data_IF_844381933920
#
_entry.id   IF_844381933920
#
_cell.length_a   1.000
_cell.length_b   1.000
_cell.length_c   1.000
_cell.angle_alpha   90.00
_cell.angle_beta   90.00
_cell.angle_gamma   90.00
#
_symmetry.space_group_name_H-M   'P 1'
#
loop_
_entity.id
_entity.type
_entity.pdbx_description
1 polymer ?
#
# COMPACT_ATOMS: atom_id res chain seq x y z
N UNK A 1 5.14 5.10 0.91
CA UNK A 1 5.85 4.08 2.08
C UNK A 1 4.73 3.25 2.99
N UNK A 2 5.07 1.89 3.14
CA UNK A 2 4.05 1.01 3.40
C UNK A 2 4.58 0.16 4.35
N UNK A 3 3.66 -0.55 5.50
CA UNK A 3 4.05 -1.64 6.42
C UNK A 3 4.24 -2.97 5.94
N UNK A 4 3.69 -3.34 4.99
CA UNK A 4 4.10 -4.41 4.32
C UNK A 4 3.78 -4.86 2.99
N UNK A 5 5.32 -4.20 2.56
CA UNK A 5 5.66 -4.33 1.19
C UNK A 5 5.03 -5.36 0.37
N UNK A 6 5.51 -6.75 0.89
CA UNK A 6 5.15 -8.18 0.22
C UNK A 6 4.09 -7.78 -0.23
N UNK A 7 2.75 -7.04 0.29
CA UNK A 7 1.42 -7.67 0.03
C UNK A 7 1.32 -6.49 -0.93
N UNK A 8 2.06 -5.28 -1.00
CA UNK A 8 1.68 -4.04 -1.85
C UNK A 8 2.23 -4.60 -3.59
N UNK A 9 3.41 -5.70 -3.59
CA UNK A 9 4.24 -6.41 -4.75
C UNK A 9 3.40 -6.60 -5.10
N UNK A 10 2.51 -8.09 -4.43
CA UNK A 10 1.95 -9.01 -4.61
C UNK A 10 2.52 -10.11 -5.12
N UNK A 11 2.06 -11.20 -5.72
CA UNK A 11 2.98 -12.87 -6.35
C UNK A 11 3.23 -12.19 -7.23
N UNK A 12 4.69 -12.93 -7.21
CA UNK A 12 5.47 -12.21 -8.07
C UNK A 12 5.48 -10.41 -9.17
N UNK A 13 5.35 -9.61 -8.20
CA UNK A 13 5.08 -8.63 -8.72
C UNK A 13 3.72 -7.74 -9.48
N UNK A 14 2.97 -9.40 -9.32
CA UNK A 14 1.53 -8.83 -10.33
C UNK A 14 0.78 -7.80 -10.17
N UNK A 15 0.58 -7.41 -8.21
CA UNK A 15 0.24 -6.45 -8.25
C UNK A 15 0.57 -4.59 -8.57
N UNK A 16 1.93 -4.69 -7.75
CA UNK A 16 2.86 -3.39 -8.65
C UNK A 16 2.50 -3.35 -10.13
N UNK A 17 2.53 -4.19 -10.89
CA UNK A 17 2.28 -3.95 -12.65
C UNK A 17 1.02 -3.75 -12.91
N UNK A 18 0.05 -4.21 -12.48
CA UNK A 18 -2.06 -3.88 -12.09
C UNK A 18 -1.51 -2.50 -11.77
N UNK A 19 -1.34 -2.25 -10.53
CA UNK A 19 -1.21 -0.52 -10.02
C UNK A 19 -0.55 0.56 -11.52
N UNK A 20 0.16 0.12 -12.12
CA UNK A 20 1.54 0.89 -12.44
C UNK A 20 0.41 1.22 -13.81
N UNK A 21 -0.34 -0.07 -14.51
CA UNK A 21 -1.05 0.07 -15.63
C UNK A 21 -2.09 0.93 -15.04
N UNK A 22 -2.69 0.87 -13.92
CA UNK A 22 -4.31 1.62 -13.96
C UNK A 22 -3.93 2.98 -13.70
N UNK A 23 -2.50 3.39 -13.08
CA UNK A 23 -2.31 4.54 -13.29
C UNK A 23 -1.67 5.40 -14.51
N UNK A 24 -1.04 4.44 -15.37
CA UNK A 24 -0.78 4.83 -17.07
C UNK A 24 -1.91 5.04 -17.67
N UNK A 25 -2.81 4.09 -17.28
CA UNK A 25 -4.20 4.60 -18.30
C UNK A 25 -4.90 5.65 -17.86
N UNK A 26 -5.37 6.27 -16.15
CA UNK A 26 -5.90 7.13 -15.70
C UNK A 26 -5.39 8.37 -15.93
N UNK A 27 -4.16 8.69 -16.36
CA UNK A 27 -3.65 9.88 -16.39
C UNK A 27 -3.00 9.94 -17.79
N UNK A 28 -3.16 8.88 -18.83
CA UNK A 28 -2.48 8.91 -20.48
C UNK A 28 -1.35 8.66 -20.62
N UNK A 29 -0.11 8.66 -19.76
CA UNK A 29 1.43 8.19 -19.27
C UNK A 29 1.89 7.47 -20.54
N UNK A 30 2.62 7.89 -21.32
CA UNK A 30 3.29 6.86 -22.34
C UNK A 30 4.08 5.73 -21.81
N UNK A 31 3.86 4.69 -22.30
CA UNK A 31 4.78 3.50 -22.21
C UNK A 31 6.23 3.63 -21.34
N UNK A 32 6.43 3.01 -20.36
CA UNK A 32 7.56 3.15 -20.11
C UNK A 32 8.37 4.59 -18.95
N UNK A 33 7.25 5.61 -18.86
CA UNK A 33 7.42 6.80 -18.74
C UNK A 33 7.41 6.68 -16.93
N UNK A 34 6.63 5.63 -16.60
CA UNK A 34 5.99 5.86 -14.97
C UNK A 34 6.79 4.17 -14.25
N UNK A 35 7.21 3.79 -12.80
CA UNK A 35 7.48 3.09 -12.55
C UNK A 35 7.25 3.30 -11.06
N UNK A 36 6.83 2.14 -10.12
CA UNK A 36 5.95 2.34 -8.99
C UNK A 36 7.50 1.89 -8.13
N UNK A 37 7.84 2.24 -6.90
CA UNK A 37 8.18 1.61 -5.89
C UNK A 37 7.94 1.52 -4.56
N UNK A 38 7.93 0.06 -4.09
CA UNK A 38 7.26 0.06 -2.73
C UNK A 38 8.51 0.05 -1.67
N UNK A 39 8.57 0.72 -0.62
CA UNK A 39 9.35 1.24 0.49
C UNK A 39 8.69 0.99 1.41
N UNK A 40 9.75 0.33 2.41
CA UNK A 40 8.86 -0.01 4.03
C UNK A 40 9.18 0.90 5.10
N UNK A 41 8.10 0.96 6.06
CA UNK A 41 8.16 2.14 6.77
C UNK A 41 8.93 1.72 8.04
N UNK A 42 10.15 2.57 8.48
CA UNK A 42 10.96 1.83 9.20
C UNK A 42 10.27 1.50 10.91
N UNK A 43 10.14 2.54 11.01
CA UNK A 43 9.57 2.81 12.57
C UNK A 43 7.38 2.81 12.63
N UNK A 44 6.76 1.90 12.32
CA UNK A 44 5.72 1.70 12.19
C UNK A 44 4.72 2.66 13.36
N UNK A 45 5.10 2.17 14.44
CA UNK A 45 4.88 3.07 15.23
C UNK A 45 4.63 4.73 15.44
N UNK A 46 5.22 5.05 14.59
CA UNK A 46 5.31 6.56 14.42
C UNK A 46 4.33 7.32 13.03
N UNK A 47 3.95 5.92 12.65
CA UNK A 47 3.39 6.87 11.24
C UNK A 47 1.84 6.69 11.92
N UNK A 48 0.87 7.77 11.85
CA UNK A 48 -0.39 7.82 12.01
C UNK A 48 -1.17 7.19 11.44
N UNK A 49 -1.19 7.33 9.59
CA UNK A 49 -2.07 6.49 8.77
C UNK A 49 -2.18 5.12 9.47
N UNK A 50 -0.48 4.64 9.81
CA UNK A 50 -0.28 3.22 9.75
C UNK A 50 -0.92 2.70 10.70
N UNK A 51 -1.16 3.37 12.05
CA UNK A 51 -1.75 3.38 13.69
C UNK A 51 -3.15 3.37 13.09
N UNK A 52 -3.72 4.03 12.70
CA UNK A 52 -5.06 4.58 12.18
C UNK A 52 -6.31 3.40 11.56
N UNK A 53 -5.37 3.24 10.41
CA UNK A 53 -5.24 1.94 9.87
C UNK A 53 -5.18 0.59 10.69
N UNK A 54 -4.53 0.33 11.28
CA UNK A 54 -4.31 -1.12 12.36
C UNK A 54 -5.43 -1.17 12.80
N UNK A 55 -5.83 0.46 13.99
CA UNK A 55 -7.01 0.09 15.00
C UNK A 55 -8.26 -0.25 14.01
N UNK A 56 -8.45 0.52 12.66
CA UNK A 56 -9.82 0.04 12.08
C UNK A 56 -9.72 -1.10 11.60
N UNK A 57 -8.42 -2.04 11.18
CA UNK A 57 -8.48 -3.53 11.29
C UNK A 57 -9.00 -4.31 12.65
N UNK A 58 -8.41 -3.67 13.79
CA UNK A 58 -8.96 -4.02 14.86
C UNK A 58 -10.33 -3.94 15.60
N UNK A 59 -10.94 -3.49 15.72
CA UNK A 59 -12.54 -2.59 15.34
C UNK A 59 -13.31 -3.18 14.60
N UNK A 60 -13.07 -3.23 13.33
CA UNK A 60 -13.73 -4.39 11.83
C UNK A 60 -14.01 -6.02 13.09
N UNK A 61 -12.46 -6.25 13.43
CA UNK A 61 -12.56 -7.88 13.83
C UNK A 61 -13.16 -7.94 15.05
N UNK A 62 -13.99 -6.57 15.89
CA UNK A 62 -14.61 -7.07 17.10
C UNK A 62 -13.50 -6.48 18.52
N UNK A 63 -12.73 -5.87 17.97
CA UNK A 63 -12.28 -5.08 19.86
C UNK A 63 -13.16 -4.21 20.07
N UNK A 64 -13.28 -4.52 21.31
CA UNK A 64 -14.08 -3.36 22.40
C UNK A 64 -13.37 -2.20 22.23
N UNK A 65 -13.68 -1.05 21.96
CA UNK A 65 -13.27 0.22 22.28
C UNK A 65 -13.22 0.92 24.12
N UNK A 66 -12.26 1.26 24.25
CA UNK A 66 -12.23 2.02 25.76
C UNK A 66 -11.62 3.09 26.18
#
# INVERSE_FOLDING_TARGET
>A
MATRTQSVLGEKGRRIRELTSVVQKRFNFAPMTLDLYAEKVATRGLCAIAQAESLRYKLIGGLAVR
#
